data_IF_867763243591
#
_entry.id   IF_867763243591
#
_cell.length_a   1.000
_cell.length_b   1.000
_cell.length_c   1.000
_cell.angle_alpha   90.00
_cell.angle_beta   90.00
_cell.angle_gamma   90.00
#
_symmetry.space_group_name_H-M   'P 1'
#
loop_
_entity.id
_entity.type
_entity.pdbx_description
1 polymer ?
#
# COMPACT_ATOMS: atom_id res chain seq x y z
N UNK A 1 -8.53 -16.84 3.15
CA UNK A 1 -8.10 -15.58 3.20
C UNK A 1 -8.68 -14.01 2.65
N UNK A 2 -8.86 -13.16 3.04
CA UNK A 2 -9.73 -12.30 2.77
C UNK A 2 -8.99 -10.85 2.41
N UNK A 3 -9.23 -10.50 1.11
CA UNK A 3 -8.67 -8.96 0.48
C UNK A 3 -9.39 -7.76 0.54
N UNK A 4 -8.53 -6.66 0.48
CA UNK A 4 -8.62 -5.47 -0.18
C UNK A 4 -8.58 -4.78 -1.32
N UNK A 5 -9.62 -4.14 -1.73
CA UNK A 5 -9.84 -3.75 -2.89
C UNK A 5 -9.21 -2.10 -3.07
N UNK A 6 -8.47 -1.97 -3.73
CA UNK A 6 -8.11 -0.25 -4.04
C UNK A 6 -8.53 -0.45 -5.38
N UNK A 7 -9.24 1.21 -5.41
CA UNK A 7 -10.29 1.75 -6.23
C UNK A 7 -11.01 3.13 -6.87
N UNK A 8 -10.96 3.17 -7.96
CA UNK A 8 -11.01 4.87 -8.27
C UNK A 8 -12.44 5.11 -7.74
N UNK A 9 -12.59 6.49 -7.60
CA UNK A 9 -13.48 7.33 -6.88
C UNK A 9 -14.91 7.17 -7.27
N UNK A 10 -15.14 6.80 -8.72
CA UNK A 10 -15.85 6.68 -9.93
C UNK A 10 -16.71 5.00 -9.17
N UNK A 11 -15.77 4.00 -8.70
CA UNK A 11 -16.19 3.09 -8.56
C UNK A 11 -16.69 3.16 -6.56
N UNK A 12 -16.13 3.79 -5.89
CA UNK A 12 -16.60 4.07 -4.62
C UNK A 12 -18.15 5.04 -4.60
N UNK A 13 -18.50 5.86 -5.33
CA UNK A 13 -19.68 6.68 -5.69
C UNK A 13 -20.85 5.81 -6.51
N UNK A 14 -20.30 4.75 -7.12
CA UNK A 14 -21.58 4.00 -8.16
C UNK A 14 -21.83 3.12 -6.74
N UNK A 15 -21.20 2.22 -6.18
CA UNK A 15 -21.48 1.52 -4.98
C UNK A 15 -22.04 2.33 -3.62
N UNK A 16 -21.82 3.40 -3.99
CA UNK A 16 -22.57 4.55 -2.48
C UNK A 16 -21.71 4.57 -1.37
N UNK A 17 -20.46 3.64 -1.24
CA UNK A 17 -19.79 3.44 -0.54
C UNK A 17 -18.56 4.42 -0.16
N UNK A 18 -18.44 5.21 -0.47
CA UNK A 18 -17.46 6.53 -0.67
C UNK A 18 -17.33 7.40 0.99
N UNK A 19 -18.67 7.29 1.37
CA UNK A 19 -18.72 8.19 2.88
C UNK A 19 -18.09 7.08 4.13
N UNK A 20 -18.38 5.51 3.69
CA UNK A 20 -18.15 4.26 4.65
C UNK A 20 -16.58 3.78 4.49
N UNK A 21 -16.02 4.05 3.51
CA UNK A 21 -14.44 3.42 3.26
C UNK A 21 -13.62 4.42 3.41
N UNK A 22 -12.34 4.25 3.70
CA UNK A 22 -11.43 5.03 3.67
C UNK A 22 -10.67 5.39 2.54
N UNK A 23 -11.21 6.78 2.52
CA UNK A 23 -10.28 7.23 0.99
C UNK A 23 -8.87 7.25 1.87
N UNK A 24 -8.24 7.03 0.58
CA UNK A 24 -6.52 7.19 0.42
C UNK A 24 -5.97 8.15 0.48
N UNK A 25 -4.53 8.59 0.53
CA UNK A 25 -3.92 9.72 0.42
C UNK A 25 -3.89 10.53 -1.22
N UNK A 26 -4.16 9.35 -1.93
CA UNK A 26 -4.01 9.43 -3.64
C UNK A 26 -5.39 9.72 -4.04
N UNK A 27 -6.20 10.13 -3.20
CA UNK A 27 -7.37 10.36 -3.19
C UNK A 27 -8.70 8.75 -3.99
N UNK A 28 -7.65 7.44 -3.74
CA UNK A 28 -8.67 6.35 -4.39
C UNK A 28 -8.98 6.33 -2.89
N UNK A 29 -9.76 4.93 -3.19
CA UNK A 29 -10.67 3.84 -2.05
C UNK A 29 -10.14 2.50 -1.44
N UNK A 30 -10.11 2.25 -0.59
CA UNK A 30 -9.99 0.72 -0.10
C UNK A 30 -11.50 0.15 0.43
N UNK A 31 -11.84 -0.46 -0.78
CA UNK A 31 -12.99 -1.25 -0.23
C UNK A 31 -12.70 -2.73 0.02
N UNK A 32 -13.81 -3.26 0.74
CA UNK A 32 -13.80 -4.24 1.46
C UNK A 32 -14.05 -5.62 0.41
N UNK A 33 -13.41 -6.86 0.29
CA UNK A 33 -13.58 -7.81 -0.50
C UNK A 33 -15.31 -8.12 -0.90
N UNK A 34 -16.17 -7.74 0.36
CA UNK A 34 -17.43 -7.92 0.04
C UNK A 34 -18.32 -7.01 -0.88
N UNK A 35 -17.79 -6.09 -0.65
CA UNK A 35 -18.39 -5.21 -1.93
C UNK A 35 -18.25 -5.38 -3.28
N UNK A 36 -17.32 -6.17 -3.30
CA UNK A 36 -17.52 -6.55 -5.11
C UNK A 36 -18.45 -8.01 -5.29
N UNK A 37 -18.97 -8.20 -4.69
CA UNK A 37 -20.75 -8.41 -4.52
C UNK A 37 -21.50 -7.89 -5.60
N UNK A 38 -21.31 -7.16 -5.80
CA UNK A 38 -22.54 -5.74 -6.42
C UNK A 38 -22.30 -6.32 -7.97
N UNK A 39 -20.51 -6.20 -8.50
CA UNK A 39 -20.52 -6.54 -9.57
C UNK A 39 -20.64 -7.93 -10.18
N UNK A 40 -19.93 -8.79 -9.07
CA UNK A 40 -20.03 -10.51 -9.72
C UNK A 40 -19.50 -10.77 -8.47
N UNK A 41 -19.14 -12.16 -8.35
CA UNK A 41 -18.63 -13.87 -7.41
C UNK A 41 -17.39 -13.59 -7.33
N UNK A 42 -16.90 -13.46 -5.76
CA UNK A 42 -16.04 -13.08 -5.51
C UNK A 42 -14.41 -14.20 -5.65
N UNK A 43 -15.13 -15.43 -5.94
CA UNK A 43 -13.96 -15.57 -6.93
C UNK A 43 -13.35 -15.43 -8.67
N UNK A 44 -14.11 -14.26 -8.87
CA UNK A 44 -13.79 -13.42 -10.28
C UNK A 44 -13.28 -12.30 -10.17
N UNK A 45 -12.64 -11.94 -8.50
CA UNK A 45 -12.01 -11.07 -8.09
C UNK A 45 -11.30 -10.28 -9.40
N UNK A 46 -10.37 -10.41 -9.53
CA UNK A 46 -9.14 -10.48 -10.35
C UNK A 46 -9.63 -9.80 -11.80
N UNK A 47 -10.67 -10.60 -12.33
CA UNK A 47 -11.46 -10.37 -13.87
C UNK A 47 -12.28 -8.91 -13.51
N UNK A 48 -12.87 -8.68 -12.38
CA UNK A 48 -13.57 -7.69 -11.94
C UNK A 48 -12.49 -6.67 -11.82
N UNK A 49 -11.50 -6.26 -11.23
CA UNK A 49 -10.78 -5.44 -10.84
C UNK A 49 -10.03 -5.18 -12.04
N UNK A 50 -10.22 -5.85 -12.52
CA UNK A 50 -9.47 -5.36 -14.24
C UNK A 50 -10.64 -4.57 -15.47
N UNK A 51 -11.62 -5.12 -15.42
CA UNK A 51 -13.10 -4.45 -15.75
C UNK A 51 -13.28 -2.68 -15.15
N UNK A 52 -13.32 -2.74 -13.61
CA UNK A 52 -13.37 -2.00 -13.10
C UNK A 52 -12.27 -0.82 -12.74
N UNK A 53 -10.93 -0.93 -12.98
CA UNK A 53 -9.79 -0.48 -13.15
C UNK A 53 -9.69 -0.42 -11.58
N UNK A 54 -9.71 -1.35 -10.60
CA UNK A 54 -9.14 -1.70 -9.16
C UNK A 54 -8.00 -2.37 -9.04
N UNK A 55 -7.28 -2.52 -8.12
CA UNK A 55 -6.24 -3.70 -7.54
C UNK A 55 -6.96 -4.11 -6.61
N UNK A 56 -7.00 -5.64 -6.27
CA UNK A 56 -6.65 -6.54 -5.32
C UNK A 56 -5.57 -6.49 -4.39
N UNK A 57 -5.60 -5.98 -2.98
CA UNK A 57 -4.27 -5.94 -2.14
C UNK A 57 -4.53 -7.66 -1.21
N UNK A 58 -3.80 -7.74 -0.67
CA UNK A 58 -3.15 -8.36 0.27
C UNK A 58 -3.21 -7.62 1.81
N UNK A 59 -3.67 -7.93 2.86
CA UNK A 59 -3.79 -7.22 4.39
C UNK A 59 -2.27 -6.85 4.69
N UNK A 60 -1.79 -6.87 4.73
CA UNK A 60 -0.15 -5.98 4.41
C UNK A 60 0.23 -5.26 3.86
N UNK A 61 -0.84 -5.16 2.44
CA UNK A 61 -0.23 -4.35 1.46
C UNK A 61 -1.59 -3.55 1.47
N UNK A 62 -2.56 -3.45 1.64
CA UNK A 62 -4.04 -2.71 2.23
C UNK A 62 -3.04 -1.38 3.24
N UNK A 63 -2.77 -2.35 4.37
CA UNK A 63 -1.50 -1.51 5.69
C UNK A 63 -0.54 -0.66 4.82
N UNK A 64 -0.52 -0.61 3.92
CA UNK A 64 1.22 0.28 3.56
C UNK A 64 0.29 1.52 2.89
N UNK A 65 -0.82 0.91 1.92
CA UNK A 65 -1.38 2.41 1.62
C UNK A 65 -2.18 3.22 2.51
N UNK A 66 -2.92 2.34 3.32
CA UNK A 66 -3.33 3.30 4.54
C UNK A 66 -2.67 3.96 5.41
N UNK A 67 -1.30 3.81 5.29
CA UNK A 67 -0.14 4.34 6.39
C UNK A 67 0.11 5.16 5.15
N UNK A 68 0.37 5.21 3.67
CA UNK A 68 0.21 5.82 2.74
C UNK A 68 2.06 5.92 2.14
N UNK A 69 2.81 4.72 2.98
CA UNK A 69 4.29 4.36 2.67
C UNK A 69 4.35 3.48 1.35
N UNK A 70 3.41 2.79 0.64
CA UNK A 70 3.48 2.77 -0.82
C UNK A 70 2.80 3.22 -1.71
N UNK A 71 2.11 3.55 -2.62
CA UNK A 71 0.79 4.83 -3.55
C UNK A 71 0.90 3.56 -4.44
N UNK A 72 0.49 2.23 -4.60
CA UNK A 72 0.78 1.58 -6.32
C UNK A 72 -0.64 2.39 -7.01
N UNK A 73 -0.11 2.64 -8.43
CA UNK A 73 -1.00 3.29 -9.55
C UNK A 73 -2.04 2.11 -10.01
N UNK A 74 -3.10 2.35 -9.85
CA UNK A 74 -4.73 2.06 -10.56
C UNK A 74 -4.23 1.57 -11.74
N UNK A 75 -4.91 0.09 -12.42
CA UNK A 75 -4.51 -0.37 -13.60
C UNK A 75 -5.76 0.51 -14.34
N UNK A 76 -5.90 0.50 -15.68
CA UNK A 76 -6.87 0.90 -16.49
C UNK A 76 -8.16 0.38 -16.31
N UNK A 77 -9.05 0.95 -16.12
CA UNK A 77 -10.83 0.50 -16.44
C UNK A 77 -10.77 0.18 -17.60
N UNK A 78 -11.56 -1.26 -18.10
CA UNK A 78 -12.28 -1.68 -19.38
C UNK A 78 -13.15 -1.10 -19.42
N UNK A 79 -14.39 -0.46 -18.52
CA UNK A 79 -15.11 -0.42 -18.88
C UNK A 79 -15.35 1.18 -18.19
N UNK A 80 -15.98 1.96 -19.84
CA UNK A 80 -16.20 3.04 -20.09
C UNK A 80 -16.60 4.03 -18.69
N UNK A 81 -17.18 3.78 -17.77
CA UNK A 81 -18.05 4.43 -16.50
C UNK A 81 -17.14 4.27 -15.55
N UNK A 82 -15.59 4.05 -15.42
CA UNK A 82 -14.67 3.82 -14.53
C UNK A 82 -13.18 4.38 -15.04
N UNK A 83 -13.11 4.88 -16.23
CA UNK A 83 -12.18 5.53 -16.76
C UNK A 83 -11.70 6.67 -16.25
N UNK A 84 -10.80 6.62 -15.01
CA UNK A 84 -10.44 8.03 -15.20
C UNK A 84 -9.53 8.66 -16.22
N UNK A 85 -9.87 10.03 -16.39
CA UNK A 85 -8.95 10.60 -17.65
C UNK A 85 -7.63 10.79 -16.43
N UNK A 86 -6.48 10.22 -17.50
CA UNK A 86 -4.81 10.44 -16.78
C UNK A 86 -4.96 11.84 -16.24
N UNK A 87 -4.99 12.08 -15.06
CA UNK A 87 -4.45 13.19 -14.79
C UNK A 87 -2.97 13.12 -15.38
N UNK A 88 -2.29 14.45 -15.76
CA UNK A 88 -0.78 13.99 -16.62
C UNK A 88 0.02 14.13 -15.47
N UNK A 89 0.31 12.75 -14.96
CA UNK A 89 1.42 12.10 -14.44
C UNK A 89 2.90 12.46 -14.87
N UNK A 90 3.57 13.78 -14.37
CA UNK A 90 4.87 14.88 -15.32
C UNK A 90 5.48 13.95 -14.53
N UNK A 91 6.26 13.01 -15.49
CA UNK A 91 7.49 12.61 -15.02
C UNK A 91 7.68 11.50 -16.33
N UNK A 92 7.49 12.03 -17.36
CA UNK A 92 8.16 11.02 -18.64
C UNK A 92 9.42 11.73 -19.04
N UNK A 93 10.78 11.06 -18.67
CA UNK A 93 12.01 12.12 -19.00
C UNK A 93 12.47 11.01 -19.56
N UNK A 94 12.68 11.53 -21.25
CA UNK A 94 13.20 10.24 -21.95
C UNK A 94 15.00 10.26 -22.10
N UNK A 95 15.25 8.99 -21.06
CA UNK A 95 16.86 9.33 -20.75
C UNK A 95 16.36 8.03 -21.75
N UNK A 96 16.85 8.38 -23.19
CA UNK A 96 17.53 7.78 -24.28
C UNK A 96 19.30 7.60 -24.00
N UNK A 97 19.58 6.67 -23.86
CA UNK A 97 21.56 6.05 -24.64
C UNK A 97 21.86 5.03 -24.34
N UNK A 98 22.19 3.76 -24.65
CA UNK A 98 23.02 3.52 -25.25
C UNK A 98 24.72 2.62 -24.05
N UNK A 99 24.45 1.06 -23.80
CA UNK A 99 25.22 0.64 -23.60
C UNK A 99 26.72 0.96 -23.43
N UNK A 100 27.23 0.71 -22.21
CA UNK A 100 28.42 -0.32 -22.70
C UNK A 100 29.68 -0.01 -21.42
N UNK A 101 29.90 -1.41 -20.86
CA UNK A 101 31.38 -2.17 -20.39
C UNK A 101 32.03 -0.98 -19.12
N UNK A 102 32.75 -1.33 -18.59
CA UNK A 102 34.31 -1.29 -18.13
C UNK A 102 35.41 -1.41 -18.25
N UNK A 103 36.35 -0.56 -17.38
CA UNK A 103 37.26 -1.61 -16.52
C UNK A 103 37.91 -0.80 -15.41
N UNK A 104 38.20 -1.29 -13.97
CA UNK A 104 39.53 -1.17 -13.41
C UNK A 104 40.81 -0.41 -13.16
N UNK A 105 40.87 0.70 -12.09
CA UNK A 105 42.35 -0.44 -11.44
C UNK A 105 42.50 0.30 -10.14
N UNK A 106 42.75 -0.61 -8.58
CA UNK A 106 43.83 0.68 -7.73
C UNK A 106 43.54 1.24 -7.19
N UNK A 107 44.57 1.73 -6.23
CA UNK A 107 44.35 0.93 -4.67
C UNK A 107 45.49 2.17 -3.66
N UNK A 108 45.27 2.48 -2.31
CA UNK A 108 45.84 2.47 -1.45
C UNK A 108 45.30 2.94 -0.09
N UNK A 109 45.40 1.85 0.75
CA UNK A 109 45.96 1.78 1.78
C UNK A 109 45.72 3.15 2.58
N UNK A 110 45.15 3.37 3.74
CA UNK A 110 45.57 3.50 5.39
C UNK A 110 45.02 4.39 6.34
N UNK A 111 44.96 3.62 7.27
CA UNK A 111 44.10 3.50 8.64
C UNK A 111 44.08 4.89 9.58
N UNK A 112 43.19 4.36 10.12
CA UNK A 112 43.54 5.00 11.54
C UNK A 112 42.04 4.44 12.77
N UNK A 113 42.69 3.67 13.55
CA UNK A 113 42.03 3.36 14.78
C UNK A 113 41.02 4.61 16.01
N UNK A 114 40.54 3.83 16.78
CA UNK A 114 39.60 4.41 17.74
C UNK A 114 38.35 4.63 17.94
N UNK A 115 36.86 4.02 18.38
CA UNK A 115 37.29 3.12 19.83
C UNK A 115 36.64 4.10 20.77
N UNK A 116 34.96 3.82 21.02
CA UNK A 116 34.19 4.00 22.03
C UNK A 116 33.18 3.18 22.19
N UNK A 117 33.09 2.33 23.02
CA UNK A 117 32.02 1.52 23.42
C UNK A 117 31.35 2.31 24.35
N UNK A 118 29.96 2.07 24.39
CA UNK A 118 29.12 2.70 25.48
C UNK A 118 27.86 2.28 25.08
N UNK A 119 27.36 1.10 25.89
CA UNK A 119 26.06 0.43 25.94
C UNK A 119 25.70 1.60 27.48
N UNK A 120 24.81 1.90 27.16
CA UNK A 120 23.70 1.29 28.91
C UNK A 120 22.58 1.67 28.60
N UNK A 121 21.46 0.25 28.84
CA UNK A 121 19.79 0.02 28.58
C UNK A 121 19.08 1.50 30.07
N UNK A 122 17.81 1.62 29.71
CA UNK A 122 17.51 2.12 30.59
C UNK A 122 15.68 2.42 29.87
N UNK A 123 14.69 1.31 31.02
CA UNK A 123 13.27 1.84 31.70
C UNK A 123 12.48 2.23 30.69
N UNK A 124 11.67 1.36 30.18
CA UNK A 124 10.62 2.36 30.78
C UNK A 124 9.50 0.97 31.07
N UNK A 125 8.78 0.95 32.69
CA UNK A 125 8.84 -0.36 33.45
C UNK A 125 6.98 -0.57 32.63
N UNK A 126 6.91 -1.72 33.14
CA UNK A 126 5.33 -2.74 33.35
C UNK A 126 4.07 -1.92 34.06
N UNK A 127 3.59 -1.62 33.47
CA UNK A 127 2.08 -1.66 33.97
C UNK A 127 1.19 -2.35 33.61
N UNK A 128 1.50 -4.12 34.53
CA UNK A 128 0.78 -4.91 34.53
C UNK A 128 -0.82 -4.51 35.09
N UNK A 129 -2.10 -4.79 34.44
CA UNK A 129 -3.14 -4.48 35.02
C UNK A 129 -3.85 -5.46 35.36
N UNK A 130 -3.64 -6.66 36.40
CA UNK A 130 -4.13 -7.27 37.07
C UNK A 130 -5.28 -6.96 38.23
N UNK A 131 -6.04 -6.96 38.09
CA UNK A 131 -7.25 -6.71 39.24
C UNK A 131 -8.15 -7.48 38.69
N UNK A 132 -8.40 -9.10 39.23
CA UNK A 132 -9.74 -9.85 39.95
C UNK A 132 -10.36 -9.09 40.48
N UNK A 133 -11.52 -9.09 40.35
CA UNK A 133 -13.07 -9.27 41.22
C UNK A 133 -13.74 -9.91 40.68
N UNK A 134 -13.62 -11.47 41.24
CA UNK A 134 -14.77 -12.37 41.77
C UNK A 134 -15.54 -11.71 41.95
N UNK A 135 -17.04 -11.95 41.49
CA UNK A 135 -18.38 -11.78 42.61
C UNK A 135 -19.12 -12.82 42.13
N UNK A 136 -19.27 -13.82 43.03
CA UNK A 136 -20.25 -14.80 42.69
C UNK A 136 -21.40 -14.48 43.26
N UNK A 137 -23.10 -14.48 42.41
CA UNK A 137 -24.18 -14.72 43.81
C UNK A 137 -24.77 -15.07 42.99
#
# INVERSE_FOLDING_TARGET
>A
MALYIKANPLVAAHLNVDRLRLKLSDGNYLLWQADMLAFGKLYEIPQICGRIGALPLQPWEARQEQDGSVLRPLPVATDDRFIMPDEPDGADEPDGSGQSIQDKDQDSDSSTEDGTDKAVPGNNDTVTNDKESEVDL
#
